data_IF_702493445355
#
_entry.id   IF_702493445355
#
_cell.length_a   1.000
_cell.length_b   1.000
_cell.length_c   1.000
_cell.angle_alpha   90.00
_cell.angle_beta   90.00
_cell.angle_gamma   90.00
#
_symmetry.space_group_name_H-M   'P 1'
#
loop_
_entity.id
_entity.type
_entity.pdbx_description
1 polymer ?
#
# COMPACT_ATOMS: atom_id res chain seq x y z
N UNK A 1 17.20 11.34 -10.17
CA UNK A 1 16.38 10.81 -8.86
C UNK A 1 16.85 11.94 -8.09
N UNK A 2 15.51 11.87 -7.34
CA UNK A 2 15.83 12.54 -5.70
C UNK A 2 16.60 11.99 -4.94
N UNK A 3 17.56 12.64 -4.09
CA UNK A 3 18.59 12.63 -3.23
C UNK A 3 17.78 12.15 -1.72
N UNK A 4 17.41 11.11 -1.44
CA UNK A 4 16.82 11.03 0.02
C UNK A 4 18.03 10.58 0.60
N UNK A 5 17.68 10.60 1.95
CA UNK A 5 18.36 11.30 3.79
C UNK A 5 18.17 9.94 3.99
N UNK A 6 18.63 9.56 4.83
CA UNK A 6 19.25 8.55 5.56
C UNK A 6 17.99 7.88 6.20
N UNK A 7 16.64 8.53 6.50
CA UNK A 7 15.11 8.78 7.44
C UNK A 7 14.30 7.87 6.54
N UNK A 8 14.53 8.70 4.90
CA UNK A 8 13.58 8.16 4.01
C UNK A 8 13.81 6.96 3.26
N UNK A 9 15.16 6.53 3.54
CA UNK A 9 16.08 4.86 2.94
C UNK A 9 15.06 4.35 4.07
N UNK A 10 15.36 4.07 5.35
CA UNK A 10 14.98 3.58 6.08
C UNK A 10 13.04 3.01 6.06
N UNK A 11 12.62 4.39 5.93
CA UNK A 11 11.23 4.28 5.69
C UNK A 11 11.02 3.28 4.65
N UNK A 12 11.55 3.12 3.52
CA UNK A 12 11.45 2.84 2.28
C UNK A 12 11.18 1.11 2.91
N UNK A 13 12.94 0.86 3.27
CA UNK A 13 13.57 -0.75 3.45
C UNK A 13 12.11 -1.12 4.49
N UNK A 14 11.89 -0.66 5.34
CA UNK A 14 10.67 -1.21 6.60
C UNK A 14 9.43 -1.65 5.78
N UNK A 15 9.23 -0.41 4.73
CA UNK A 15 7.99 -0.85 4.10
C UNK A 15 8.07 -2.19 3.16
N UNK A 16 8.84 -2.27 2.39
CA UNK A 16 9.39 -3.01 1.70
C UNK A 16 9.38 -4.63 2.57
N UNK A 17 10.35 -4.30 3.55
CA UNK A 17 10.32 -5.37 4.39
C UNK A 17 8.81 -6.25 5.04
N UNK A 18 7.96 -5.46 4.81
CA UNK A 18 6.83 -5.18 5.46
C UNK A 18 5.59 -6.12 4.01
N UNK A 19 6.05 -6.54 2.68
CA UNK A 19 5.37 -6.90 1.93
C UNK A 19 4.75 -5.84 0.99
N UNK A 20 5.19 -4.08 1.48
CA UNK A 20 4.17 -3.25 0.34
C UNK A 20 4.99 -3.31 -0.69
N UNK A 21 4.22 -2.94 -2.05
CA UNK A 21 4.18 -2.54 -3.41
C UNK A 21 5.08 -1.63 -3.36
N UNK A 22 6.04 -1.22 -4.23
CA UNK A 22 7.00 -0.54 -4.52
C UNK A 22 6.12 1.10 -4.86
N UNK A 23 4.99 0.88 -6.17
CA UNK A 23 4.08 1.73 -6.56
C UNK A 23 3.59 2.67 -4.91
N UNK A 24 2.97 1.57 -3.79
CA UNK A 24 2.15 1.99 -2.53
C UNK A 24 3.64 2.85 -1.98
N UNK A 25 4.55 2.34 -1.66
CA UNK A 25 5.68 3.11 -0.89
C UNK A 25 6.11 4.16 -1.72
N UNK A 26 5.97 4.64 -2.74
CA UNK A 26 6.63 5.76 -3.26
C UNK A 26 5.25 6.68 -3.60
N UNK A 27 3.75 6.20 -3.44
CA UNK A 27 2.88 7.20 -2.87
C UNK A 27 2.99 7.68 -1.51
N UNK A 28 3.15 6.84 -0.41
CA UNK A 28 3.43 7.24 0.62
C UNK A 28 4.76 7.81 1.09
N UNK A 29 6.05 7.67 0.35
CA UNK A 29 7.07 8.87 0.44
C UNK A 29 6.17 10.02 -0.25
N UNK A 30 5.63 10.44 -1.11
CA UNK A 30 5.28 11.51 -1.49
C UNK A 30 4.54 12.48 -0.47
N UNK A 31 3.12 11.55 0.29
CA UNK A 31 2.47 11.74 1.11
C UNK A 31 3.19 12.42 2.48
N UNK A 32 3.91 11.93 2.99
CA UNK A 32 4.57 12.21 4.23
C UNK A 32 6.09 12.80 3.98
N UNK A 33 6.79 13.05 3.29
CA UNK A 33 7.84 13.70 2.74
C UNK A 33 8.04 14.91 2.28
N UNK A 34 6.91 14.78 1.02
CA UNK A 34 6.97 15.89 0.05
C UNK A 34 7.46 15.52 -1.49
N UNK A 35 8.21 14.27 -1.00
CA UNK A 35 9.32 13.83 -2.16
C UNK A 35 8.96 12.85 -3.13
N UNK A 36 8.70 13.30 -4.35
CA UNK A 36 8.45 12.77 -5.76
C UNK A 36 9.63 11.62 -5.94
N UNK A 37 8.97 10.32 -6.06
CA UNK A 37 10.13 9.28 -6.35
C UNK A 37 9.92 8.12 -6.82
N UNK A 38 10.34 7.49 -7.96
CA UNK A 38 9.69 6.94 -8.69
C UNK A 38 9.77 5.34 -8.28
N UNK A 39 8.76 4.21 -8.55
CA UNK A 39 8.46 2.79 -8.25
C UNK A 39 10.29 1.72 -8.77
N UNK A 40 10.72 2.41 -9.79
CA UNK A 40 11.96 1.68 -9.68
C UNK A 40 13.03 2.67 -9.17
N UNK A 41 13.10 3.91 -8.41
CA UNK A 41 13.62 4.14 -7.75
C UNK A 41 13.95 3.40 -6.04
N UNK A 42 12.63 2.84 -5.96
CA UNK A 42 12.00 1.99 -4.85
C UNK A 42 12.77 0.70 -4.65
N UNK A 43 12.80 0.05 -6.10
CA UNK A 43 13.54 -1.18 -5.98
C UNK A 43 14.89 -1.45 -5.32
N UNK A 44 15.35 -0.39 -5.85
CA UNK A 44 16.85 -0.86 -5.63
C UNK A 44 17.14 -0.51 -3.68
N UNK A 45 16.51 -0.48 -3.02
CA UNK A 45 16.28 -0.83 -1.95
C UNK A 45 15.66 -1.70 -1.44
N UNK A 46 15.48 -2.81 -2.24
CA UNK A 46 15.04 -4.37 -1.93
C UNK A 46 16.13 -5.14 -1.84
N UNK A 47 16.34 -5.63 -1.20
CA UNK A 47 18.18 -6.52 -1.01
C UNK A 47 17.50 -7.92 -1.97
N UNK A 48 16.24 -8.15 -2.13
CA UNK A 48 16.25 -9.54 -2.68
C UNK A 48 15.92 -9.74 -4.31
N UNK A 49 15.91 -8.33 -4.64
CA UNK A 49 15.50 -8.26 -6.17
C UNK A 49 17.19 -8.06 -6.54
N UNK A 50 17.58 -7.96 -7.83
CA UNK A 50 18.90 -7.73 -8.62
C UNK A 50 19.40 -6.38 -8.27
N UNK A 51 18.27 -5.67 -8.63
CA UNK A 51 18.37 -4.19 -8.51
C UNK A 51 19.38 -3.75 -7.19
N UNK A 52 18.80 -4.29 -5.90
CA UNK A 52 19.32 -4.36 -4.52
C UNK A 52 20.39 -5.01 -4.29
N UNK A 53 21.39 -5.85 -5.01
CA UNK A 53 22.46 -6.10 -5.30
C UNK A 53 23.86 -5.56 -4.46
N UNK A 54 23.65 -4.49 -4.81
CA UNK A 54 24.70 -3.41 -4.38
C UNK A 54 24.66 -2.40 -2.78
N UNK A 55 22.95 -2.98 -2.50
CA UNK A 55 22.53 -2.22 -1.08
C UNK A 55 23.48 -2.23 -0.26
N UNK A 56 23.86 -1.23 0.85
CA UNK A 56 24.71 -1.14 1.87
C UNK A 56 24.02 -2.42 2.90
N UNK A 57 25.25 -3.40 3.40
CA UNK A 57 25.06 -3.85 4.71
C UNK A 57 23.95 -3.77 5.82
N UNK A 58 24.30 -2.28 6.32
CA UNK A 58 23.22 -1.69 7.50
C UNK A 58 21.89 -1.56 6.93
N UNK A 59 21.61 -1.55 5.56
CA UNK A 59 20.31 -2.28 5.26
C UNK A 59 19.71 -2.79 4.78
N UNK A 60 20.13 -4.12 4.50
CA UNK A 60 20.32 -5.32 4.40
C UNK A 60 19.82 -6.37 5.85
N UNK A 61 20.52 -6.00 6.82
CA UNK A 61 20.63 -6.31 8.05
C UNK A 61 18.87 -5.56 8.60
N UNK A 62 19.08 -4.31 8.14
CA UNK A 62 17.64 -3.74 8.95
C UNK A 62 16.34 -4.46 8.01
N UNK A 63 16.32 -4.85 6.89
CA UNK A 63 15.38 -5.29 5.87
C UNK A 63 15.16 -6.62 7.05
N UNK A 64 15.78 -7.70 6.74
CA UNK A 64 15.68 -8.87 7.51
C UNK A 64 15.30 -8.74 8.85
N UNK A 65 15.92 -7.72 9.88
CA UNK A 65 15.22 -7.25 11.38
C UNK A 65 13.90 -7.56 11.26
N UNK A 66 13.35 -6.44 10.21
CA UNK A 66 12.25 -6.01 10.54
C UNK A 66 11.09 -6.63 9.36
N UNK A 67 11.39 -7.28 8.45
CA UNK A 67 10.70 -8.73 8.66
C UNK A 67 10.55 -9.80 9.06
N UNK A 68 11.60 -10.44 9.69
CA UNK A 68 11.60 -11.30 11.17
C UNK A 68 10.58 -10.59 12.15
N UNK A 69 10.54 -9.60 12.34
CA UNK A 69 9.46 -8.96 13.48
C UNK A 69 8.28 -9.32 12.85
N UNK A 70 8.01 -8.61 11.41
CA UNK A 70 6.32 -8.90 10.91
C UNK A 70 6.34 -9.81 11.27
N UNK A 71 6.83 -10.93 10.35
CA UNK A 71 6.76 -12.60 10.58
C UNK A 71 6.04 -13.13 11.85
N UNK A 72 7.29 -12.32 13.05
CA UNK A 72 7.00 -12.77 14.52
C UNK A 72 5.76 -12.49 15.16
N UNK A 73 5.37 -11.44 14.62
CA UNK A 73 3.81 -10.56 14.80
C UNK A 73 3.09 -11.89 15.20
N UNK A 74 2.05 -12.28 16.10
CA UNK A 74 0.71 -12.87 16.03
C UNK A 74 0.00 -12.34 15.32
N UNK A 75 -0.65 -13.32 14.12
CA UNK A 75 -1.45 -12.20 13.16
C UNK A 75 -3.03 -11.96 14.36
N UNK A 76 -2.77 -11.05 15.11
CA UNK A 76 -3.78 -10.71 15.55
C UNK A 76 -4.96 -9.92 14.84
N UNK A 77 -4.58 -9.52 13.53
CA UNK A 77 -5.33 -9.09 12.41
C UNK A 77 -5.65 -9.86 11.19
N UNK A 78 -5.82 -11.21 11.28
CA UNK A 78 -6.73 -11.73 9.99
C UNK A 78 -7.92 -10.97 9.42
N UNK A 79 -8.67 -10.37 10.65
CA UNK A 79 -9.68 -9.97 10.14
C UNK A 79 -9.81 -8.01 9.69
N UNK A 80 -8.44 -7.29 10.09
CA UNK A 80 -8.07 -5.89 9.60
C UNK A 80 -7.83 -5.95 8.35
N UNK A 81 -6.71 -6.81 8.06
CA UNK A 81 -6.00 -6.96 6.89
C UNK A 81 -7.34 -7.25 5.22
N UNK A 82 -8.26 -8.00 5.82
CA UNK A 82 -9.36 -7.74 5.22
C UNK A 82 -10.33 -6.68 5.36
N UNK A 83 -10.76 -6.31 5.74
CA UNK A 83 -11.17 -4.92 5.98
C UNK A 83 -10.81 -3.61 5.35
N UNK A 84 -9.55 -3.63 5.26
CA UNK A 84 -9.07 -2.43 4.68
C UNK A 84 -9.34 -2.64 2.68
N UNK A 85 -9.09 -3.80 2.02
CA UNK A 85 -9.21 -4.01 0.98
C UNK A 85 -11.23 -4.05 0.85
N UNK A 86 -11.53 -4.38 1.54
CA UNK A 86 -13.21 -4.15 1.48
C UNK A 86 -13.84 -3.25 1.37
N UNK A 87 -13.41 -2.45 2.36
CA UNK A 87 -13.84 -1.11 2.04
C UNK A 87 -13.05 -0.10 0.71
N UNK A 88 -12.08 -0.68 -0.08
CA UNK A 88 -12.15 0.23 -1.16
C UNK A 88 -12.87 -0.22 -2.36
N UNK A 89 -13.36 -1.23 -1.92
CA UNK A 89 -14.06 -1.67 -3.01
C UNK A 89 -16.07 -1.36 -2.98
N UNK A 90 -16.11 -1.29 -1.53
CA UNK A 90 -17.47 -0.73 -1.53
C UNK A 90 -17.35 1.03 -1.55
N UNK A 91 -16.84 1.33 -1.51
CA UNK A 91 -16.99 2.60 -1.96
C UNK A 91 -17.61 2.74 -3.72
N UNK A 92 -17.17 1.92 -4.78
CA UNK A 92 -17.59 2.00 -6.11
C UNK A 92 -18.94 0.79 -6.18
N UNK A 93 -19.09 0.63 -5.06
CA UNK A 93 -20.53 -0.69 -4.83
C UNK A 93 -21.47 0.26 -4.86
N UNK A 94 -21.46 1.07 -3.63
CA UNK A 94 -22.17 1.97 -2.79
C UNK A 94 -23.12 2.77 -3.64
N UNK A 95 -21.49 3.43 -4.70
CA UNK A 95 -22.63 4.20 -5.49
C UNK A 95 -23.03 3.62 -7.15
N UNK A 96 -22.76 1.90 -7.26
CA UNK A 96 -23.53 1.46 -7.94
C UNK A 96 -25.14 0.90 -7.28
N UNK A 97 -25.29 0.44 -5.90
CA UNK A 97 -26.33 -0.04 -5.64
C UNK A 97 -27.15 1.06 -5.53
N UNK A 98 -26.69 2.66 -4.92
CA UNK A 98 -27.70 3.51 -5.30
C UNK A 98 -28.03 4.31 -6.17
N UNK A 99 -27.80 4.28 -7.08
CA UNK A 99 -28.26 4.25 -8.82
C UNK A 99 -29.25 3.16 -9.04
N UNK A 100 -28.94 1.73 -8.89
CA UNK A 100 -29.77 1.35 -8.83
C UNK A 100 -31.02 0.95 -8.43
N UNK A 101 -31.07 1.45 -7.08
CA UNK A 101 -31.87 1.47 -6.09
C UNK A 101 -32.74 3.10 -6.43
N UNK A 102 -31.94 4.25 -6.94
CA UNK A 102 -32.61 5.08 -7.74
C UNK A 102 -33.59 4.84 -9.37
N UNK A 103 -32.80 3.89 -9.41
CA UNK A 103 -33.53 3.50 -10.76
C UNK A 103 -35.05 2.37 -10.37
N UNK A 104 -34.40 1.80 -9.20
CA UNK A 104 -35.74 0.81 -9.34
C UNK A 104 -37.05 1.83 -8.55
N UNK A 105 -36.42 2.98 -7.87
CA UNK A 105 -37.34 3.66 -7.37
C UNK A 105 -38.47 4.53 -8.80
N UNK A 106 -37.63 5.14 -9.55
CA UNK A 106 -38.03 5.71 -10.56
C UNK A 106 -39.00 4.80 -11.79
N UNK A 107 -38.96 3.55 -11.68
CA UNK A 107 -39.67 2.71 -12.17
C UNK A 107 -40.99 2.14 -11.72
N UNK A 108 -40.92 2.41 -9.84
CA UNK A 108 -41.63 2.15 -9.35
C UNK A 108 -42.87 3.30 -8.68
N UNK A 109 -42.37 4.22 -9.32
CA UNK A 109 -43.26 5.75 -9.06
C UNK A 109 -44.36 6.07 -10.40
N UNK A 110 -43.42 5.06 -11.40
CA UNK A 110 -44.39 5.71 -12.53
C UNK A 110 -45.09 4.60 -12.92
N UNK A 111 -45.31 3.39 -12.38
CA UNK A 111 -46.81 2.88 -12.15
C UNK A 111 -47.37 2.92 -10.93
N UNK A 112 -48.18 3.55 -10.76
CA UNK A 112 -49.58 3.47 -10.09
C UNK A 112 -50.36 5.21 -10.47
N UNK A 113 -51.81 4.99 -10.47
CA UNK A 113 -52.92 5.13 -11.28
C UNK A 113 -52.69 6.84 -11.25
#
# INVERSE_FOLDING_TARGET
MARLKKSEKVFIVRSLAQFMTPTEVARDIKEKFGIDVTPQQVEYYDPTKVAGANLAQELVDLFNEARKEYIAQPLKMSILFQHHLMVMVDHQHLRVLTRKLSEAFKSSCLVRP
#
